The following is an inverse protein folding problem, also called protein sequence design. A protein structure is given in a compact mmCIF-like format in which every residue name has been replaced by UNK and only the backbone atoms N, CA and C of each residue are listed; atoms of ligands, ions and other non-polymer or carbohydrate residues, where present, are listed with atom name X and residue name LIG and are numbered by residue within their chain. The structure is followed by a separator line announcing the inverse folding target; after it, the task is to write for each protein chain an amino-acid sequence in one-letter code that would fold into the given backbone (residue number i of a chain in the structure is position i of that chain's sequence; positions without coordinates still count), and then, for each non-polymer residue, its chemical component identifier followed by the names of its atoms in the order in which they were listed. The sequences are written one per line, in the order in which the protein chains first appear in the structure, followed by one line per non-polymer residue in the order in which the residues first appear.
data_IF_128260016595
#
_entry.id   IF_128260016595
#
_cell.length_a   1.000
_cell.length_b   1.000
_cell.length_c   1.000
_cell.angle_alpha   90.00
_cell.angle_beta   90.00
_cell.angle_gamma   90.00
#
_symmetry.space_group_name_H-M   'P 1'
#
loop_
_entity.id
_entity.type
_entity.pdbx_description
1 polymer ?
#
# COMPACT_ATOMS: atom_id res chain seq x y z
N UNK A 1 16.85 -9.35 -5.06
CA UNK A 1 16.38 -8.30 -6.18
C UNK A 1 15.39 -8.48 -5.79
N UNK A 2 14.44 -7.31 -5.04
CA UNK A 2 12.81 -6.79 -5.46
C UNK A 2 12.28 -7.38 -6.51
N UNK A 3 11.28 -8.41 -6.12
CA UNK A 3 10.18 -8.71 -7.51
C UNK A 3 8.96 -7.47 -7.42
N UNK A 4 8.83 -7.38 -8.69
CA UNK A 4 7.04 -6.86 -8.78
C UNK A 4 6.46 -7.52 -8.73
N UNK A 5 5.28 -7.63 -7.57
CA UNK A 5 4.54 -8.87 -7.83
C UNK A 5 2.87 -8.16 -7.95
N UNK A 6 2.76 -7.18 -8.37
CA UNK A 6 1.52 -6.23 -8.75
C UNK A 6 2.09 -4.58 -9.07
N UNK A 7 1.12 -4.58 -10.21
CA UNK A 7 1.08 -3.03 -10.33
C UNK A 7 -0.13 -2.19 -9.97
N UNK A 8 -0.25 -1.12 -9.32
CA UNK A 8 -1.54 -0.16 -8.80
C UNK A 8 -1.42 0.71 -9.59
N UNK A 9 -2.04 1.11 -11.18
CA UNK A 9 -2.33 2.15 -11.82
C UNK A 9 -3.50 2.97 -11.81
N UNK A 10 -3.39 4.39 -10.87
CA UNK A 10 -4.43 5.11 -10.45
C UNK A 10 -5.56 5.75 -11.91
N UNK A 11 -6.69 6.04 -11.89
CA UNK A 11 -6.88 6.94 -12.86
C UNK A 11 -6.60 8.47 -12.95
N UNK A 12 -5.95 9.07 -12.07
CA UNK A 12 -4.99 9.62 -11.84
C UNK A 12 -3.36 9.95 -12.00
N UNK A 13 -3.04 8.41 -13.23
CA UNK A 13 -1.52 8.39 -13.10
C UNK A 13 -0.77 7.53 -12.60
N UNK A 14 -1.11 7.84 -11.01
CA UNK A 14 -0.17 7.37 -10.18
C UNK A 14 0.11 5.98 -9.96
N UNK A 15 1.08 5.29 -9.98
CA UNK A 15 1.24 4.29 -9.71
C UNK A 15 1.61 3.45 -8.89
N UNK A 16 1.76 2.48 -7.93
CA UNK A 16 2.19 1.72 -6.89
C UNK A 16 2.53 0.12 -7.23
N UNK A 17 3.61 -0.13 -6.43
CA UNK A 17 4.07 -1.05 -6.88
C UNK A 17 4.28 -2.16 -5.25
N UNK A 18 3.36 -3.02 -5.69
CA UNK A 18 3.48 -4.62 -4.58
C UNK A 18 4.63 -5.37 -4.75
N UNK A 19 5.75 -5.37 -3.82
CA UNK A 19 6.80 -6.04 -3.69
C UNK A 19 6.94 -6.92 -3.32
N UNK A 20 7.87 -7.84 -3.47
CA UNK A 20 8.15 -9.28 -2.52
C UNK A 20 8.73 -8.97 -1.23
N UNK A 21 9.55 -8.28 -1.24
CA UNK A 21 10.39 -7.39 -0.18
C UNK A 21 11.36 -5.84 -0.72
N UNK A 22 11.07 -5.12 0.53
CA UNK A 22 11.81 -3.72 0.73
C UNK A 22 13.38 -3.98 -0.54
N UNK A 23 13.61 -2.98 -1.29
CA UNK A 23 14.62 -2.73 -2.00
C UNK A 23 15.87 -2.44 -0.69
N UNK A 24 16.59 -2.94 -0.19
CA UNK A 24 17.86 -2.77 0.36
C UNK A 24 18.24 -1.41 0.33
N UNK A 25 18.22 -0.36 1.20
CA UNK A 25 18.69 1.01 1.18
C UNK A 25 20.59 1.14 2.17
N UNK A 26 21.19 0.96 1.71
CA UNK A 26 23.17 0.94 1.74
C UNK A 26 23.02 2.17 0.99
N UNK A 27 24.01 3.02 1.19
CA UNK A 27 23.88 4.34 0.76
C UNK A 27 25.85 4.72 0.69
N UNK A 28 26.05 4.61 -0.49
CA UNK A 28 27.35 5.17 -1.13
C UNK A 28 27.83 7.06 -0.62
N UNK A 29 28.58 7.05 -0.21
CA UNK A 29 28.77 8.66 0.28
C UNK A 29 29.51 9.38 -0.34
N UNK A 30 29.23 10.45 -1.18
CA UNK A 30 30.23 11.35 -1.92
C UNK A 30 30.16 12.82 -1.31
N UNK A 31 30.80 13.31 -0.21
CA UNK A 31 30.69 14.40 0.53
C UNK A 31 29.51 14.79 1.10
N UNK A 32 28.72 15.55 0.64
CA UNK A 32 27.61 15.96 1.17
C UNK A 32 26.52 14.47 1.03
N UNK A 33 26.06 14.19 -0.57
CA UNK A 33 25.63 13.41 -1.45
C UNK A 33 25.53 11.76 -0.52
N UNK A 34 24.00 11.26 -0.63
CA UNK A 34 24.14 10.03 -0.40
C UNK A 34 23.35 9.19 -1.76
N UNK A 35 23.84 8.19 -1.87
CA UNK A 35 22.71 7.69 -3.06
C UNK A 35 23.03 6.23 -2.86
N UNK A 36 21.73 5.60 -3.21
CA UNK A 36 21.49 4.05 -2.93
C UNK A 36 20.77 3.65 -4.14
N UNK A 37 21.67 2.44 -4.68
CA UNK A 37 21.30 1.78 -5.75
C UNK A 37 21.37 0.52 -5.74
N UNK A 38 20.12 -0.21 -5.33
CA UNK A 38 19.74 -1.28 -5.51
C UNK A 38 18.76 -1.65 -6.28
N UNK A 39 19.25 -2.91 -7.48
CA UNK A 39 18.61 -3.59 -8.50
C UNK A 39 17.67 -2.97 -9.51
N UNK A 40 18.34 -1.80 -9.51
CA UNK A 40 17.36 -0.54 -10.34
C UNK A 40 16.01 0.14 -9.38
N UNK A 41 16.20 0.17 -8.30
CA UNK A 41 15.42 1.12 -6.72
C UNK A 41 16.66 1.85 -6.53
N UNK A 42 16.26 3.54 -6.27
CA UNK A 42 17.50 4.78 -6.77
C UNK A 42 16.43 5.26 -4.89
N UNK A 43 17.77 5.57 -4.43
CA UNK A 43 17.31 7.05 -3.29
C UNK A 43 18.58 7.80 -3.39
N UNK A 44 17.89 9.09 -3.20
CA UNK A 44 19.03 10.45 -2.99
C UNK A 44 18.62 11.18 -2.14
N UNK A 45 19.73 11.04 -0.92
CA UNK A 45 19.71 12.12 -0.08
C UNK A 45 20.92 13.12 0.24
N UNK A 46 20.68 13.87 0.50
CA UNK A 46 21.58 15.31 1.03
C UNK A 46 22.10 15.58 2.59
N UNK A 47 23.23 15.76 2.97
CA UNK A 47 23.37 16.23 4.03
C UNK A 47 23.56 17.94 3.83
N UNK A 48 22.28 18.11 4.95
CA UNK A 48 22.28 19.75 4.98
C UNK A 48 22.75 20.31 6.37
N UNK A 49 23.90 20.90 6.83
CA UNK A 49 24.63 21.32 8.17
C UNK A 49 23.60 22.33 8.29
N UNK A 50 23.38 22.17 9.98
CA UNK A 50 22.67 22.97 10.71
C UNK A 50 21.33 22.87 11.38
N UNK A 51 20.37 21.32 10.95
CA UNK A 51 18.97 21.22 10.82
C UNK A 51 19.59 19.78 12.03
N UNK A 52 19.52 20.24 13.35
CA UNK A 52 19.15 19.33 14.35
C UNK A 52 18.03 18.67 14.97
N UNK A 53 16.38 19.60 14.37
CA UNK A 53 15.60 19.08 14.90
C UNK A 53 14.44 18.68 14.04
N UNK A 54 14.82 17.74 12.84
CA UNK A 54 14.05 16.94 12.14
C UNK A 54 13.25 15.38 12.44
N UNK A 55 11.89 15.26 12.34
CA UNK A 55 11.42 14.46 12.57
C UNK A 55 10.86 14.15 14.13
N UNK A 56 10.73 15.42 14.64
CA UNK A 56 10.41 15.83 15.76
C UNK A 56 11.44 15.22 17.19
N UNK A 57 12.70 15.47 16.65
CA UNK A 57 14.17 15.40 17.29
C UNK A 57 14.46 13.79 17.56
N UNK A 58 13.74 13.22 16.70
CA UNK A 58 13.93 11.39 16.58
C UNK A 58 15.43 11.66 15.65
N UNK A 59 16.09 10.77 16.12
CA UNK A 59 17.57 10.05 15.49
C UNK A 59 17.23 8.71 15.04
N UNK A 60 18.10 8.47 13.80
CA UNK A 60 18.07 7.03 13.51
C UNK A 60 19.92 7.11 12.71
N UNK A 61 19.87 5.98 12.46
CA UNK A 61 21.01 5.09 11.76
C UNK A 61 20.90 4.85 10.10
N UNK A 62 21.81 5.56 9.25
CA UNK A 62 21.95 5.36 7.91
C UNK A 62 22.87 4.29 7.55
N UNK A 63 22.82 2.90 7.29
CA UNK A 63 23.99 2.28 6.62
C UNK A 63 24.92 2.31 5.51
N UNK A 64 26.20 3.03 5.55
CA UNK A 64 27.13 2.92 4.24
C UNK A 64 27.46 1.63 3.39
N UNK A 65 27.96 1.86 1.99
CA UNK A 65 28.17 0.90 1.41
C UNK A 65 29.33 0.52 1.93
N UNK A 66 30.59 1.16 3.15
CA UNK A 66 32.17 0.66 3.28
C UNK A 66 31.71 0.65 4.86
N UNK A 67 30.23 -0.60 5.03
CA UNK A 67 29.84 -0.64 6.03
C UNK A 67 30.26 0.11 7.54
N UNK A 68 30.34 1.81 7.85
CA UNK A 68 29.74 2.35 8.44
C UNK A 68 28.15 2.71 8.72
N UNK A 69 28.87 3.41 9.78
CA UNK A 69 26.71 4.08 9.81
C UNK A 69 26.91 5.44 10.26
N UNK A 70 25.87 6.49 9.53
CA UNK A 70 25.74 7.43 9.71
C UNK A 70 24.43 8.13 10.68
N UNK A 71 24.95 8.95 11.39
CA UNK A 71 23.95 8.99 12.75
C UNK A 71 23.46 9.78 12.24
N UNK A 72 21.55 10.00 12.10
CA UNK A 72 20.84 11.30 11.55
C UNK A 72 20.29 11.60 12.64
N UNK A 73 20.60 13.04 12.87
CA UNK A 73 19.65 13.68 13.93
C UNK A 73 19.08 14.72 13.18
N UNK A 74 18.23 14.58 12.34
CA UNK A 74 18.00 15.85 10.99
C UNK A 74 18.73 16.50 10.16
N UNK A 75 19.99 16.59 9.68
CA UNK A 75 20.43 16.54 8.87
C UNK A 75 20.52 16.40 7.56
N UNK A 76 19.62 14.88 7.14
CA UNK A 76 19.42 14.58 6.43
C UNK A 76 18.18 14.36 5.38
N UNK A 77 17.91 14.99 4.10
CA UNK A 77 16.85 15.24 3.10
C UNK A 77 16.77 14.16 1.97
N UNK A 78 15.55 13.98 1.06
CA UNK A 78 15.59 13.98 0.02
C UNK A 78 16.15 15.05 -0.47
N UNK A 79 16.81 14.78 -1.82
CA UNK A 79 17.31 15.51 -2.58
C UNK A 79 16.74 15.20 -3.93
N UNK A 80 16.52 14.64 -4.42
CA UNK A 80 16.28 13.68 -6.06
C UNK A 80 17.78 13.34 -6.30
N UNK A 81 17.48 13.09 -7.73
CA UNK A 81 18.56 13.08 -8.20
C UNK A 81 18.55 11.99 -9.64
N UNK A 82 19.56 12.71 -10.35
CA UNK A 82 19.20 11.16 -11.65
C UNK A 82 20.54 10.49 -11.59
N UNK A 83 19.69 8.96 -11.82
CA UNK A 83 20.71 7.79 -11.57
C UNK A 83 21.56 7.06 -12.92
N UNK A 84 20.97 8.29 -14.21
CA UNK A 84 22.33 8.05 -15.37
C UNK A 84 20.74 7.37 -16.04
N UNK A 85 19.67 6.55 -15.31
CA UNK A 85 18.88 5.77 -16.47
C UNK A 85 17.48 6.65 -16.35
N UNK A 86 16.79 6.11 -17.50
CA UNK A 86 15.50 6.76 -17.22
C UNK A 86 14.43 5.65 -16.38
N UNK A 87 14.00 6.80 -14.77
CA UNK A 87 12.99 6.15 -13.88
C UNK A 87 11.80 7.27 -13.79
N UNK A 88 11.13 6.31 -13.21
CA UNK A 88 9.67 6.70 -12.38
C UNK A 88 9.72 6.58 -11.35
N UNK A 89 8.83 7.87 -10.60
CA UNK A 89 8.38 8.18 -9.43
C UNK A 89 6.97 7.10 -8.98
N UNK A 90 7.33 6.00 -7.99
CA UNK A 90 6.31 5.28 -7.66
C UNK A 90 5.94 5.27 -6.02
N UNK A 91 5.23 4.79 -5.97
CA UNK A 91 4.66 4.26 -4.57
C UNK A 91 5.19 3.34 -4.29
N UNK A 92 5.76 2.54 -3.33
CA UNK A 92 6.42 0.89 -2.81
C UNK A 92 5.81 0.40 -1.49
N UNK A 93 5.53 -0.83 -1.62
CA UNK A 93 5.10 -1.44 -0.07
C UNK A 93 5.63 -3.23 -0.57
N UNK A 94 5.03 -4.09 1.00
CA UNK A 94 5.02 -5.34 0.52
C UNK A 94 3.51 -5.44 1.37
N UNK A 95 3.31 -6.96 1.06
CA UNK A 95 2.23 -7.44 1.84
C UNK A 95 2.20 -6.98 2.89
N UNK A 96 3.00 -7.46 4.11
CA UNK A 96 3.24 -7.38 4.91
C UNK A 96 3.15 -5.52 5.99
N UNK A 97 3.80 -4.61 4.93
CA UNK A 97 4.18 -3.21 5.23
C UNK A 97 2.35 -2.77 5.36
N UNK A 98 1.66 -3.29 4.20
CA UNK A 98 0.23 -2.59 3.76
C UNK A 98 -1.00 -3.23 4.54
N UNK A 99 -0.33 -4.52 5.02
CA UNK A 99 -1.46 -4.78 6.50
C UNK A 99 -0.96 -4.44 7.23
N UNK A 100 -0.11 -3.80 7.80
CA UNK A 100 -0.09 -3.38 9.20
C UNK A 100 -0.40 -1.51 9.20
N UNK A 101 0.09 -0.94 8.06
CA UNK A 101 -0.26 0.35 7.75
C UNK A 101 -0.52 0.35 6.37
N UNK A 102 -1.62 0.75 5.59
CA UNK A 102 -1.75 0.98 3.91
C UNK A 102 -0.92 2.48 3.83
N UNK A 103 0.16 2.40 3.47
CA UNK A 103 0.86 3.52 2.81
C UNK A 103 1.97 3.02 2.45
N UNK A 104 1.77 3.38 0.73
CA UNK A 104 3.04 3.52 0.07
C UNK A 104 4.03 3.76 0.47
N UNK A 105 6.01 3.65 0.26
CA UNK A 105 6.52 4.70 0.56
C UNK A 105 6.91 5.46 -0.67
N UNK A 106 7.42 6.04 -0.72
CA UNK A 106 7.99 6.95 -1.74
C UNK A 106 9.16 6.06 -2.67
N UNK A 107 9.38 5.90 -3.80
CA UNK A 107 10.43 5.76 -4.52
C UNK A 107 10.76 6.00 -5.86
N UNK A 108 12.38 6.24 -6.43
CA UNK A 108 12.38 6.31 -7.23
C UNK A 108 13.26 4.79 -8.30
N UNK A 109 12.28 4.28 -9.37
CA UNK A 109 12.62 3.28 -9.86
C UNK A 109 13.11 3.52 -11.79
N UNK A 110 13.71 2.36 -11.85
CA UNK A 110 14.22 1.94 -13.35
C UNK A 110 12.47 1.98 -14.07
N UNK A 111 12.62 3.02 -15.08
CA UNK A 111 11.41 2.38 -16.10
C UNK A 111 11.40 1.17 -16.54
N UNK A 112 12.22 0.40 -16.92
CA UNK A 112 12.62 -0.79 -17.63
C UNK A 112 11.85 -1.62 -16.91
N UNK A 113 12.12 -1.75 -15.74
CA UNK A 113 11.65 -2.96 -14.64
C UNK A 113 10.09 -3.13 -14.44
N UNK A 114 9.27 -1.43 -14.65
CA UNK A 114 8.13 -1.34 -14.77
C UNK A 114 7.25 -1.84 -16.03
N UNK A 115 8.10 -1.20 -17.30
CA UNK A 115 7.68 -1.24 -18.41
C UNK A 115 7.54 -3.11 -18.52
N UNK A 116 8.55 -4.00 -18.62
CA UNK A 116 8.93 -5.25 -18.31
C UNK A 116 7.80 -5.92 -17.50
N UNK A 117 7.50 -5.86 -16.70
CA UNK A 117 6.12 -6.16 -15.74
C UNK A 117 5.10 -5.63 -16.23
N UNK A 118 4.70 -4.61 -17.28
CA UNK A 118 3.86 -4.44 -17.85
C UNK A 118 3.59 -4.88 -19.09
N UNK A 119 4.76 -5.32 -19.43
CA UNK A 119 4.66 -6.11 -20.90
C UNK A 119 3.70 -7.14 -21.01
N UNK A 120 3.88 -8.16 -19.74
CA UNK A 120 3.98 -9.22 -19.56
C UNK A 120 1.85 -9.49 -18.55
N UNK A 121 1.85 -8.42 -17.76
CA UNK A 121 0.86 -8.21 -16.96
C UNK A 121 0.08 -6.99 -16.81
N UNK A 122 -1.71 -7.28 -16.48
CA UNK A 122 -2.77 -6.13 -16.56
C UNK A 122 -2.18 -5.46 -15.54
N UNK A 123 -1.98 -4.12 -15.40
CA UNK A 123 -2.19 -3.67 -13.66
C UNK A 123 -3.47 -3.67 -13.15
N UNK A 124 -3.72 -3.22 -12.07
CA UNK A 124 -4.97 -3.21 -11.04
C UNK A 124 -4.90 -1.68 -10.95
N UNK A 125 -6.61 -1.73 -10.90
CA UNK A 125 -7.09 0.25 -11.28
C UNK A 125 -7.09 0.02 -9.30
N UNK A 126 -7.40 -0.81 -8.96
CA UNK A 126 -7.73 -0.68 -7.36
C UNK A 126 -7.12 -0.11 -6.04
N UNK A 127 -6.59 0.81 -5.83
CA UNK A 127 -5.93 1.73 -5.28
C UNK A 127 -5.84 0.62 -3.59
N UNK A 128 -7.19 0.68 -3.32
CA UNK A 128 -6.75 -0.40 -1.50
C UNK A 128 -6.95 -1.90 -2.02
N UNK A 129 -7.04 -2.65 -2.83
CA UNK A 129 -6.77 -3.94 -3.34
C UNK A 129 -5.75 -4.61 -2.24
N UNK A 130 -4.92 -4.06 -1.48
CA UNK A 130 -4.29 -5.64 -0.08
C UNK A 130 -5.33 -4.55 0.94
N UNK A 131 -5.63 -3.99 0.94
CA UNK A 131 -6.74 -3.16 2.54
C UNK A 131 -7.57 -4.50 3.27
N UNK A 132 -7.54 -5.16 4.32
CA UNK A 132 -8.61 -5.71 4.46
C UNK A 132 -9.45 -5.25 4.42
N UNK A 133 -10.23 -3.95 4.56
CA UNK A 133 -11.43 -3.29 4.48
C UNK A 133 -12.00 -3.31 3.16
N UNK A 134 -11.36 -3.84 2.18
CA UNK A 134 -11.88 -4.52 1.08
C UNK A 134 -12.11 -5.29 0.09
N UNK A 135 -12.34 -6.36 1.65
CA UNK A 135 -12.98 -7.65 1.70
C UNK A 135 -14.14 -7.74 2.02
N UNK A 136 -15.39 -8.65 1.36
CA UNK A 136 -16.49 -9.08 2.23
C UNK A 136 -16.39 -9.44 3.41
N UNK A 137 -15.84 -10.73 3.12
CA UNK A 137 -15.62 -10.82 4.47
C UNK A 137 -15.27 -10.13 5.69
N UNK A 138 -14.08 -8.87 5.64
CA UNK A 138 -14.11 -7.97 6.64
C UNK A 138 -15.47 -7.51 7.25
N UNK A 139 -16.06 -7.03 6.34
CA UNK A 139 -17.79 -6.53 6.90
C UNK A 139 -18.61 -7.51 7.10
N UNK A 140 -18.49 -8.34 6.84
CA UNK A 140 -18.96 -9.70 7.32
C UNK A 140 -19.34 -9.54 9.01
N UNK A 141 -17.48 -9.73 9.60
CA UNK A 141 -17.46 -9.71 10.94
C UNK A 141 -17.68 -8.55 11.74
N UNK A 142 -16.97 -7.52 10.89
CA UNK A 142 -17.88 -6.06 12.04
C UNK A 142 -19.71 -6.32 11.67
N UNK A 143 -20.25 -6.85 10.72
CA UNK A 143 -21.55 -6.65 10.96
C UNK A 143 -21.86 -7.50 12.34
N UNK A 144 -21.20 -8.87 12.34
CA UNK A 144 -21.74 -9.89 13.34
C UNK A 144 -21.32 -9.37 14.39
N UNK A 145 -19.97 -8.83 14.82
CA UNK A 145 -19.39 -8.50 16.08
C UNK A 145 -19.81 -7.64 16.64
N UNK A 146 -19.97 -6.54 15.99
CA UNK A 146 -20.41 -4.97 16.12
C UNK A 146 -21.95 -4.79 16.53
N UNK A 147 -22.78 -6.05 15.26
CA UNK A 147 -23.87 -5.75 15.42
C UNK A 147 -24.74 -4.88 15.03
N UNK A 148 -23.93 -3.94 13.90
CA UNK A 148 -24.25 -2.99 13.21
C UNK A 148 -25.72 -3.54 12.28
N UNK A 149 -26.60 -3.97 12.38
CA UNK A 149 -27.35 -4.44 11.52
C UNK A 149 -28.89 -3.70 11.87
N UNK A 150 -29.91 -3.94 11.21
CA UNK A 150 -31.43 -3.47 12.05
C UNK A 150 -32.05 -4.84 11.99
N UNK A 151 -32.80 -5.11 13.17
CA UNK A 151 -33.36 -5.95 13.23
C UNK A 151 -34.54 -6.23 12.49
N UNK A 152 -34.90 -7.39 12.29
CA UNK A 152 -35.60 -7.73 11.31
C UNK A 152 -37.14 -8.39 11.34
N UNK A 153 -37.95 -8.44 10.94
CA UNK A 153 -39.37 -9.88 11.48
C UNK A 153 -38.87 -11.06 10.35
N UNK A 154 -38.68 -11.84 11.02
CA UNK A 154 -38.54 -13.40 10.68
C UNK A 154 -39.76 -13.65 8.70
N UNK A 155 -40.46 -13.01 8.71
CA UNK A 155 -41.15 -13.21 6.98
C UNK A 155 -40.32 -12.18 6.37
N UNK A 156 -39.49 -10.42 7.11
CA UNK A 156 -38.61 -10.17 5.93
C UNK A 156 -37.51 -10.79 5.88
N UNK A 157 -36.63 -11.54 6.95
CA UNK A 157 -36.02 -12.12 6.68
C UNK A 157 -35.73 -13.16 5.55
N UNK A 158 -36.83 -13.89 5.28
CA UNK A 158 -37.03 -14.97 4.79
C UNK A 158 -37.13 -14.20 3.40
N UNK A 159 -37.69 -13.48 3.29
CA UNK A 159 -38.30 -12.84 2.01
C UNK A 159 -36.94 -12.09 1.14
N UNK A 160 -35.65 -11.97 1.65
CA UNK A 160 -34.39 -11.27 1.55
C UNK A 160 -33.50 -12.23 1.13
N UNK A 161 -33.50 -13.51 2.39
CA UNK A 161 -32.92 -14.74 1.75
C UNK A 161 -33.14 -15.34 0.40
N UNK A 162 -34.16 -15.23 -0.09
CA UNK A 162 -34.92 -15.36 -1.64
C UNK A 162 -33.99 -14.69 -2.44
N UNK A 163 -33.25 -13.29 -2.50
CA UNK A 163 -32.90 -12.61 -3.05
C UNK A 163 -31.62 -12.56 -2.80
N UNK A 164 -30.88 -13.23 -1.98
CA UNK A 164 -29.65 -13.32 -2.02
C UNK A 164 -28.66 -12.82 -0.65
N UNK A 165 -29.90 -12.05 0.20
CA UNK A 165 -29.17 -11.08 0.78
C UNK A 165 -28.27 -12.17 2.16
N UNK A 166 -27.51 -11.17 2.33
CA UNK A 166 -26.57 -11.89 3.65
C UNK A 166 -27.77 -11.62 5.10
N UNK A 167 -27.98 -12.62 5.77
CA UNK A 167 -29.18 -12.32 7.26
C UNK A 167 -28.14 -12.62 8.21
N UNK A 168 -27.81 -11.81 9.52
CA UNK A 168 -27.29 -12.25 10.58
C UNK A 168 -28.52 -12.53 11.74
N UNK A 169 -27.85 -13.12 12.83
CA UNK A 169 -28.43 -13.00 14.23
C UNK A 169 -27.67 -12.01 15.00
N UNK A 170 -28.75 -11.25 15.80
CA UNK A 170 -27.85 -10.53 16.86
C UNK A 170 -29.12 -10.76 17.96
N UNK A 171 -28.63 -11.41 18.73
CA UNK A 171 -29.68 -11.81 20.08
C UNK A 171 -30.33 -12.91 19.36
N UNK A 172 -30.13 -13.70 18.89
CA UNK A 172 -31.23 -14.75 18.15
C UNK A 172 -32.26 -14.13 17.56
N UNK A 173 -32.29 -12.63 17.14
CA UNK A 173 -32.89 -12.34 16.09
C UNK A 173 -32.53 -11.64 15.08
N UNK A 174 -33.25 -11.97 14.04
CA UNK A 174 -32.42 -11.51 12.15
C UNK A 174 -32.38 -10.25 12.43
N UNK A 175 -31.13 -10.03 11.92
CA UNK A 175 -30.63 -8.77 11.01
C UNK A 175 -29.90 -8.27 9.77
N UNK A 176 -30.30 -7.15 9.25
CA UNK A 176 -30.02 -7.21 8.12
C UNK A 176 -29.30 -5.62 7.85
N UNK A 177 -28.76 -5.42 7.34
CA UNK A 177 -28.34 -3.74 6.66
C UNK A 177 -28.37 -3.64 5.09
N UNK A 178 -29.21 -2.71 4.65
CA UNK A 178 -29.19 -1.94 3.41
C UNK A 178 -27.75 -2.43 2.88
N UNK A 179 -26.94 -1.02 3.73
CA UNK A 179 -25.90 -0.47 4.04
C UNK A 179 -24.93 -1.82 3.51
N UNK A 180 -24.63 -2.73 4.40
CA UNK A 180 -23.78 -3.86 4.30
C UNK A 180 -23.92 -4.68 2.62
N UNK A 181 -24.98 -4.86 2.26
CA UNK A 181 -25.61 -5.28 0.59
C UNK A 181 -24.75 -4.33 -0.48
N UNK A 182 -25.11 -3.16 -0.33
CA UNK A 182 -24.48 -2.13 -1.11
C UNK A 182 -22.93 -1.74 -1.58
N UNK A 183 -22.28 -2.25 -0.19
CA UNK A 183 -20.97 -2.67 0.06
C UNK A 183 -20.25 -3.76 -0.60
N UNK A 184 -20.66 -4.95 0.06
CA UNK A 184 -21.03 -5.69 -0.63
C UNK A 184 -21.01 -5.97 -1.75
N UNK A 185 -22.15 -5.58 -2.65
CA UNK A 185 -21.99 -5.57 -4.02
C UNK A 185 -20.88 -4.69 -4.57
N UNK A 186 -20.37 -3.39 -4.68
CA UNK A 186 -19.74 -2.43 -4.65
C UNK A 186 -18.24 -2.72 -4.67
N UNK A 187 -17.94 -3.91 -3.61
CA UNK A 187 -16.55 -4.74 -3.42
C UNK A 187 -16.58 -5.89 -4.65
N UNK A 188 -18.01 -6.58 -4.56
CA UNK A 188 -17.74 -7.78 -5.71
C UNK A 188 -17.57 -7.10 -7.61
N UNK A 189 -18.12 -5.73 -7.58
CA UNK A 189 -18.32 -4.75 -8.85
C UNK A 189 -16.58 -4.79 -9.33
N UNK A 190 -16.07 -3.92 -7.91
CA UNK A 190 -14.98 -3.26 -8.26
C UNK A 190 -13.76 -4.53 -8.45
N UNK A 191 -13.85 -5.64 -7.99
CA UNK A 191 -12.94 -7.25 -7.95
C UNK A 191 -12.97 -7.69 -9.81
N UNK A 192 -14.56 -7.58 -9.76
CA UNK A 192 -15.04 -7.62 -10.98
C UNK A 192 -14.86 -7.12 -12.76
N UNK A 193 -14.23 -5.84 -11.99
CA UNK A 193 -13.66 -4.60 -13.31
C UNK A 193 -11.99 -4.30 -12.94
N UNK A 194 -11.45 -4.85 -11.93
CA UNK A 194 -10.02 -5.41 -11.90
C UNK A 194 -9.88 -6.16 -12.83
N UNK A 195 -10.39 -8.28 -12.25
CA UNK A 195 -9.83 -8.91 -13.25
C UNK A 195 -9.97 -9.00 -14.71
#
# INVERSE_FOLDING_TARGET
MPKILDVIKTKQGQMFLLLDEMPRRVYERTGNLLVSSHDGFFDFMKIVPGTRDAFAGRSFSINLSDGSTLECKGQVWDSGGDPGVPTVHVGIGTRESLESCYVFSAATVARSLVEAWLSENKPSSRYYKYDKRETVEYWEDIYRTEGWGNRISSARARKLRKRGATIWRVDGRPAWSARFEKRKAQILADIAADA
#
